data_IF_533652674233
#
_entry.id   IF_533652674233
#
_cell.length_a   1.000
_cell.length_b   1.000
_cell.length_c   1.000
_cell.angle_alpha   90.00
_cell.angle_beta   90.00
_cell.angle_gamma   90.00
#
_symmetry.space_group_name_H-M   'P 1'
#
loop_
_entity.id
_entity.type
_entity.pdbx_description
1 polymer ?
#
# COMPACT_ATOMS: atom_id res chain seq x y z
N UNK A 1 -7.73 -20.48 17.09
CA UNK A 1 -6.51 -19.82 16.55
C UNK A 1 -6.19 -18.42 17.09
N UNK A 2 -4.74 -18.38 17.31
CA UNK A 2 -3.97 -17.08 17.93
C UNK A 2 -4.27 -15.76 17.23
N UNK A 3 -5.08 -14.44 17.50
CA UNK A 3 -5.40 -13.22 16.64
C UNK A 3 -3.53 -12.63 17.13
N UNK A 4 -3.00 -12.68 15.98
CA UNK A 4 -1.73 -11.91 15.75
C UNK A 4 -1.96 -10.58 15.89
N UNK A 5 -2.05 -9.82 16.74
CA UNK A 5 -2.54 -8.48 16.69
C UNK A 5 -1.29 -7.57 16.11
N UNK A 6 -1.32 -6.46 14.93
CA UNK A 6 -0.17 -6.33 14.03
C UNK A 6 -0.57 -4.27 14.63
N UNK A 7 0.43 -4.10 15.42
CA UNK A 7 1.22 -2.83 15.65
C UNK A 7 0.97 -2.08 14.45
N UNK A 8 0.17 -0.91 14.33
CA UNK A 8 -0.41 0.52 13.37
C UNK A 8 0.44 1.62 13.68
N UNK A 9 1.12 1.87 13.19
CA UNK A 9 1.91 3.28 13.45
C UNK A 9 1.58 4.33 12.85
N UNK A 10 0.79 4.34 11.81
CA UNK A 10 0.04 5.60 11.04
C UNK A 10 -1.54 4.82 10.60
N UNK A 11 -2.26 6.28 10.76
CA UNK A 11 -3.48 5.67 10.13
C UNK A 11 -4.57 7.11 9.43
N UNK A 12 -4.67 6.91 8.31
CA UNK A 12 -5.48 8.77 8.13
C UNK A 12 -6.63 8.09 6.96
N UNK A 13 -7.77 8.62 6.92
CA UNK A 13 -8.26 8.58 5.45
C UNK A 13 -8.23 7.82 4.49
N UNK A 14 -7.10 8.06 4.14
CA UNK A 14 -6.55 7.36 2.80
C UNK A 14 -5.74 6.64 3.16
N UNK A 15 -4.61 6.38 4.22
CA UNK A 15 -3.47 5.31 4.67
C UNK A 15 -3.41 4.78 5.67
N UNK A 16 -3.39 3.21 5.98
CA UNK A 16 -3.17 2.46 6.80
C UNK A 16 -1.53 1.88 6.44
N UNK A 17 -0.88 2.19 7.54
CA UNK A 17 0.47 1.79 7.73
C UNK A 17 1.03 1.44 9.01
N UNK A 18 1.68 -0.06 8.98
CA UNK A 18 1.48 -1.10 9.93
C UNK A 18 2.71 -1.96 10.26
N UNK A 19 3.35 -2.15 11.22
CA UNK A 19 5.04 -2.58 11.82
C UNK A 19 4.43 -4.41 11.59
N UNK A 20 4.82 -4.74 10.63
CA UNK A 20 5.12 -6.57 10.27
C UNK A 20 6.34 -6.91 10.67
N UNK A 21 5.71 -7.50 12.34
CA UNK A 21 6.97 -8.80 12.84
C UNK A 21 7.29 -9.71 11.74
N UNK A 22 8.67 -10.01 12.23
CA UNK A 22 9.51 -11.14 11.68
C UNK A 22 9.09 -12.11 11.91
N UNK A 23 8.99 -13.26 11.05
CA UNK A 23 8.78 -14.80 10.90
C UNK A 23 6.99 -14.98 10.83
N UNK A 24 6.24 -13.60 10.32
CA UNK A 24 5.26 -13.34 9.57
C UNK A 24 5.04 -13.42 8.28
N UNK A 25 4.06 -14.37 7.43
CA UNK A 25 3.62 -14.14 6.20
C UNK A 25 3.17 -13.25 5.60
N UNK A 26 3.01 -12.64 4.68
CA UNK A 26 2.07 -10.98 4.64
C UNK A 26 0.60 -11.46 4.09
N UNK A 27 0.62 -12.55 2.94
CA UNK A 27 -0.40 -12.27 2.61
C UNK A 27 -0.77 -14.15 2.32
N UNK A 28 -1.74 -14.38 1.97
CA UNK A 28 -1.90 -16.04 1.58
C UNK A 28 -1.11 -16.66 0.24
N UNK A 29 -0.37 -17.64 0.20
CA UNK A 29 0.47 -18.48 -0.59
C UNK A 29 0.01 -20.06 -0.42
N UNK A 30 0.51 -20.60 -1.42
CA UNK A 30 0.42 -22.05 -1.83
C UNK A 30 0.85 -22.90 -0.50
N UNK A 31 2.08 -22.20 -0.19
CA UNK A 31 2.44 -22.93 1.44
C UNK A 31 2.25 -22.15 2.59
N UNK A 32 1.53 -21.75 2.50
CA UNK A 32 0.88 -20.59 3.79
C UNK A 32 -0.86 -19.95 3.59
N UNK A 33 -1.60 -21.20 3.38
CA UNK A 33 -3.26 -20.34 3.12
C UNK A 33 -3.33 -19.70 4.15
N UNK A 34 -2.91 -19.63 6.01
CA UNK A 34 -3.67 -18.96 6.85
C UNK A 34 -2.61 -18.58 7.51
N UNK A 35 -3.07 -17.98 8.85
CA UNK A 35 -1.81 -17.20 9.50
C UNK A 35 -1.06 -16.00 9.13
N UNK A 36 -1.48 -15.72 8.26
CA UNK A 36 -0.42 -14.41 7.44
C UNK A 36 -1.22 -13.07 8.04
N UNK A 37 -0.21 -12.14 7.90
CA UNK A 37 -0.86 -10.81 8.34
C UNK A 37 -1.91 -10.20 7.47
N UNK A 38 -2.45 -10.83 6.38
CA UNK A 38 -3.42 -10.09 5.68
C UNK A 38 -4.69 -10.78 6.66
N UNK A 39 -4.57 -11.50 7.25
CA UNK A 39 -5.55 -12.16 7.59
C UNK A 39 -6.27 -11.51 9.11
N UNK A 40 -4.47 -11.83 9.42
CA UNK A 40 -4.71 -10.57 11.23
C UNK A 40 -5.75 -9.49 10.80
N UNK A 41 -5.15 -8.80 9.88
CA UNK A 41 -5.70 -7.27 9.33
C UNK A 41 -7.19 -7.69 9.28
N UNK A 42 -8.01 -8.47 8.49
CA UNK A 42 -9.10 -8.75 7.89
C UNK A 42 -9.81 -8.84 9.24
N UNK A 43 -9.28 -9.77 10.22
CA UNK A 43 -10.13 -9.89 11.63
C UNK A 43 -10.27 -8.33 12.06
N UNK A 44 -9.64 -7.53 12.11
CA UNK A 44 -9.71 -6.75 13.15
C UNK A 44 -10.35 -5.21 11.65
N UNK A 45 -11.03 -5.56 10.55
CA UNK A 45 -10.96 -4.70 9.84
C UNK A 45 -11.95 -3.54 9.98
N UNK A 46 -13.05 -4.01 11.21
CA UNK A 46 -13.93 -2.69 11.62
C UNK A 46 -13.07 -2.13 13.03
N UNK A 47 -11.92 -2.27 13.05
CA UNK A 47 -11.21 -1.10 13.79
C UNK A 47 -10.59 0.01 13.00
N UNK A 48 -10.32 -0.46 11.84
CA UNK A 48 -9.86 0.21 10.64
C UNK A 48 -10.45 0.86 9.79
N UNK A 49 -11.55 0.68 9.95
CA UNK A 49 -12.99 0.87 8.82
C UNK A 49 -13.90 2.32 9.01
N UNK A 50 -13.67 2.30 10.25
CA UNK A 50 -14.58 3.36 10.69
C UNK A 50 -14.07 4.82 10.27
N UNK A 51 -14.19 5.99 9.62
CA UNK A 51 -13.75 7.39 9.71
C UNK A 51 -14.78 8.35 9.81
N UNK A 52 -15.02 9.50 9.80
CA UNK A 52 -15.97 10.51 10.04
C UNK A 52 -15.85 11.70 8.54
N UNK A 53 -14.96 11.07 7.76
CA UNK A 53 -14.98 11.72 6.17
C UNK A 53 -15.89 12.05 6.03
N UNK A 54 -16.27 13.37 4.73
CA UNK A 54 -17.35 13.25 4.28
C UNK A 54 -16.67 14.14 3.19
N UNK A 55 -17.31 13.82 1.96
CA UNK A 55 -16.43 14.50 0.97
C UNK A 55 -17.04 16.46 1.05
N UNK A 56 -16.01 17.07 0.80
CA UNK A 56 -16.07 18.77 0.75
C UNK A 56 -16.68 19.42 0.29
N UNK A 57 -17.22 20.47 0.60
CA UNK A 57 -18.68 20.88 -0.23
C UNK A 57 -18.12 22.27 -0.71
N UNK A 58 -18.05 21.69 -2.08
CA UNK A 58 -17.28 22.51 -3.08
C UNK A 58 -18.50 23.57 -3.95
N UNK A 59 -18.34 24.85 -4.57
CA UNK A 59 -19.20 26.24 -5.23
C UNK A 59 -19.13 25.19 -6.56
N UNK A 60 -20.44 25.67 -7.11
CA UNK A 60 -20.58 25.34 -8.31
C UNK A 60 -19.66 25.76 -9.11
N UNK A 61 -19.25 24.59 -10.35
CA UNK A 61 -18.83 25.13 -11.57
C UNK A 61 -19.39 26.08 -12.01
N UNK A 62 -18.45 27.32 -12.46
CA UNK A 62 -19.29 28.22 -13.38
C UNK A 62 -19.64 28.01 -14.52
N UNK A 63 -19.78 26.81 -15.11
CA UNK A 63 -20.14 26.57 -16.27
C UNK A 63 -21.62 25.90 -16.22
N UNK A 64 -22.27 26.13 -14.62
CA UNK A 64 -23.44 25.71 -13.88
C UNK A 64 -24.65 26.67 -14.23
N UNK A 65 -24.14 27.58 -14.30
CA UNK A 65 -24.59 28.67 -13.62
C UNK A 65 -25.78 28.92 -14.88
N UNK A 66 -25.92 28.82 -16.05
CA UNK A 66 -27.27 28.65 -16.86
C UNK A 66 -28.31 27.49 -16.71
N UNK A 67 -28.03 26.57 -15.50
CA UNK A 67 -28.86 25.48 -15.47
C UNK A 67 -29.46 25.43 -14.43
N UNK A 68 -31.03 24.66 -15.11
CA UNK A 68 -31.94 25.06 -13.83
C UNK A 68 -31.94 24.16 -12.48
N UNK A 69 -32.14 24.80 -11.67
CA UNK A 69 -32.06 24.86 -10.18
C UNK A 69 -31.99 23.12 -9.81
N UNK A 70 -32.89 22.54 -10.78
CA UNK A 70 -32.89 20.56 -10.18
C UNK A 70 -32.19 20.40 -11.06
N UNK A 71 -31.11 20.52 -12.30
CA UNK A 71 -29.90 20.14 -13.17
C UNK A 71 -29.10 20.47 -12.17
N UNK A 72 -28.98 21.65 -12.04
CA UNK A 72 -27.57 22.39 -10.97
C UNK A 72 -27.79 21.22 -9.35
N UNK A 73 -28.85 20.66 -9.08
CA UNK A 73 -29.11 19.63 -7.67
C UNK A 73 -28.15 18.44 -8.31
N UNK A 74 -28.97 17.85 -9.44
CA UNK A 74 -28.27 16.71 -9.94
C UNK A 74 -26.90 16.62 -10.03
N UNK A 75 -26.54 18.04 -10.63
CA UNK A 75 -24.54 18.08 -10.81
C UNK A 75 -23.82 17.89 -9.47
N UNK A 76 -24.52 18.36 -8.88
CA UNK A 76 -23.91 18.55 -7.22
C UNK A 76 -24.15 16.94 -6.54
N UNK A 77 -25.33 16.23 -6.48
CA UNK A 77 -25.33 15.01 -6.63
C UNK A 77 -24.02 13.96 -7.13
N UNK A 78 -24.17 14.14 -8.70
CA UNK A 78 -23.51 13.66 -9.25
C UNK A 78 -21.61 13.63 -9.06
N UNK A 79 -21.69 14.83 -8.58
CA UNK A 79 -20.15 15.55 -7.90
C UNK A 79 -19.93 14.77 -6.47
N UNK A 80 -20.53 14.61 -5.64
CA UNK A 80 -20.77 13.87 -4.68
C UNK A 80 -20.48 11.96 -4.61
N UNK A 81 -21.39 11.73 -5.57
CA UNK A 81 -20.92 10.39 -5.83
C UNK A 81 -20.09 10.03 -6.30
N UNK A 82 -18.86 10.56 -7.24
CA UNK A 82 -17.95 10.55 -8.00
C UNK A 82 -16.58 10.73 -6.61
N UNK A 83 -16.88 11.42 -5.92
CA UNK A 83 -16.27 11.83 -4.63
C UNK A 83 -15.86 10.64 -4.09
N UNK A 84 -16.98 10.06 -3.96
CA UNK A 84 -17.59 9.01 -3.08
C UNK A 84 -16.98 7.96 -3.22
N UNK A 85 -16.97 7.50 -4.59
CA UNK A 85 -16.47 6.67 -5.41
C UNK A 85 -14.97 6.64 -5.30
N UNK A 86 -14.36 7.57 -5.62
CA UNK A 86 -12.53 7.80 -5.44
C UNK A 86 -12.03 7.76 -3.74
N UNK A 87 -13.03 8.88 -3.16
CA UNK A 87 -12.41 8.79 -1.97
C UNK A 87 -12.65 7.82 -0.85
N UNK A 88 -13.93 7.63 -0.57
CA UNK A 88 -15.13 6.14 -0.02
C UNK A 88 -13.71 5.37 0.19
N UNK A 89 -13.64 4.76 1.61
CA UNK A 89 -13.45 4.08 1.62
C UNK A 89 -13.54 2.69 1.14
N UNK A 90 -12.40 2.05 0.84
CA UNK A 90 -12.87 0.53 0.43
C UNK A 90 -13.16 -0.55 1.07
N UNK A 91 -14.08 -1.45 0.90
CA UNK A 91 -14.64 -2.27 1.59
C UNK A 91 -13.38 -3.57 2.53
N UNK A 92 -12.50 -3.39 1.20
CA UNK A 92 -11.15 -3.63 1.99
C UNK A 92 -9.90 -3.11 2.06
N UNK A 93 -9.12 -2.11 2.83
CA UNK A 93 -7.89 -2.05 2.41
C UNK A 93 -6.96 -2.57 1.55
N UNK A 94 -5.96 -2.16 0.52
CA UNK A 94 -5.07 -2.25 -0.45
C UNK A 94 -4.06 -2.99 -0.08
N UNK A 95 -2.90 -3.78 0.12
CA UNK A 95 -1.90 -4.39 0.26
C UNK A 95 -1.28 -4.07 -0.83
N UNK A 96 -0.27 -3.10 -0.86
CA UNK A 96 0.32 -2.10 -1.88
C UNK A 96 2.01 -3.00 -2.06
N UNK A 97 2.32 -3.13 -0.94
CA UNK A 97 3.54 -3.67 -1.40
C UNK A 97 3.92 -5.01 -0.19
N UNK A 98 4.80 -6.06 -0.55
CA UNK A 98 5.26 -7.31 0.76
C UNK A 98 6.68 -6.64 1.32
N UNK A 99 6.85 -7.30 2.50
CA UNK A 99 8.07 -8.24 2.89
C UNK A 99 8.20 -9.54 3.26
N UNK A 100 9.52 -9.80 3.03
CA UNK A 100 9.37 -11.32 3.05
C UNK A 100 9.45 -12.05 4.79
N UNK A 101 9.17 -13.27 4.80
CA UNK A 101 8.97 -13.69 6.27
C UNK A 101 9.25 -13.22 7.29
N UNK A 102 10.66 -13.56 7.15
CA UNK A 102 11.84 -12.76 8.43
C UNK A 102 11.93 -11.44 8.61
N UNK A 103 11.48 -10.24 7.53
CA UNK A 103 12.01 -9.60 7.69
C UNK A 103 10.73 -8.55 8.10
N UNK A 104 11.33 -8.15 9.21
CA UNK A 104 10.12 -7.05 9.33
C UNK A 104 10.18 -5.71 9.18
N UNK A 105 9.17 -4.96 9.56
CA UNK A 105 8.96 -3.60 9.51
C UNK A 105 8.00 -2.76 9.14
N UNK A 106 7.49 -2.31 7.69
CA UNK A 106 6.78 -1.33 7.30
C UNK A 106 5.88 -1.38 6.49
N UNK A 107 4.44 -1.75 6.10
CA UNK A 107 3.90 -2.01 5.39
C UNK A 107 2.73 -1.11 4.85
N UNK A 108 2.69 -0.65 4.06
CA UNK A 108 1.47 0.45 3.91
C UNK A 108 -0.10 -0.25 2.78
N UNK A 109 -0.94 0.05 3.56
CA UNK A 109 -2.59 -0.05 2.96
C UNK A 109 -2.85 1.11 2.30
N UNK A 110 -3.44 1.08 1.18
CA UNK A 110 -4.15 2.09 0.97
C UNK A 110 -5.57 1.95 1.12
N UNK A 111 -6.36 2.85 1.95
CA UNK A 111 -7.83 2.51 2.50
C UNK A 111 -8.93 3.20 1.72
N UNK A 112 -8.92 3.78 0.49
CA UNK A 112 -9.61 4.48 -0.63
C UNK A 112 -8.69 4.61 -2.55
N UNK A 113 -9.76 3.98 -2.76
CA UNK A 113 -9.38 4.32 -4.36
C UNK A 113 -8.11 5.10 -5.04
N UNK A 114 -8.67 6.70 -4.73
CA UNK A 114 -7.55 7.17 -4.91
C UNK A 114 -6.06 7.29 -4.53
N UNK A 115 -5.70 7.11 -2.81
CA UNK A 115 -4.91 6.59 -2.49
C UNK A 115 -3.86 5.35 -3.37
N UNK A 116 -5.12 4.08 -3.87
CA UNK A 116 -4.72 3.22 -4.53
C UNK A 116 -3.52 3.20 -5.45
N UNK A 117 -4.26 4.51 -6.23
CA UNK A 117 -4.20 5.15 -7.84
C UNK A 117 -2.71 5.36 -7.44
N UNK A 118 -2.75 6.22 -6.62
CA UNK A 118 -1.56 7.22 -6.41
C UNK A 118 -0.25 6.48 -5.78
N UNK A 119 -0.83 5.23 -5.00
CA UNK A 119 0.90 4.84 -4.49
C UNK A 119 1.11 3.48 -4.75
N UNK A 120 0.06 2.92 -5.97
CA UNK A 120 0.83 1.97 -6.83
C UNK A 120 1.31 3.03 -8.37
N UNK A 121 1.03 3.60 -8.15
CA UNK A 121 1.55 4.80 -9.34
C UNK A 121 2.89 5.18 -9.10
N UNK A 122 3.23 5.51 -7.91
CA UNK A 122 4.20 5.56 -7.05
C UNK A 122 5.39 4.81 -6.72
N UNK A 123 5.17 3.62 -6.53
CA UNK A 123 5.67 1.80 -6.71
C UNK A 123 6.28 1.75 -7.94
N UNK A 124 5.08 2.05 -9.54
CA UNK A 124 5.99 1.80 -10.32
C UNK A 124 6.53 2.94 -11.06
N UNK A 125 6.89 3.97 -10.72
CA UNK A 125 7.43 5.49 -11.20
C UNK A 125 8.86 5.30 -10.16
N UNK A 126 8.89 4.13 -8.98
CA UNK A 126 10.37 4.16 -8.49
C UNK A 126 10.43 5.35 -7.39
N UNK A 127 9.09 6.20 -7.26
CA UNK A 127 9.74 8.04 -6.61
C UNK A 127 9.08 7.23 -5.05
N UNK A 128 8.67 6.17 -4.40
CA UNK A 128 9.24 5.76 -3.27
C UNK A 128 10.36 5.37 -1.87
N UNK A 129 10.92 6.17 -1.60
CA UNK A 129 11.91 6.03 -0.57
C UNK A 129 11.94 4.45 0.78
N UNK A 130 12.53 3.27 0.29
CA UNK A 130 12.26 2.56 1.26
C UNK A 130 13.58 2.03 2.00
N UNK A 131 14.02 2.62 3.04
CA UNK A 131 15.01 2.33 3.72
C UNK A 131 15.29 1.41 4.88
N UNK A 132 16.10 0.54 4.76
CA UNK A 132 16.23 -0.83 5.87
C UNK A 132 17.80 -1.12 6.30
N UNK A 133 17.40 -1.25 7.47
CA UNK A 133 18.00 -1.26 8.70
C UNK A 133 19.09 -3.06 8.67
N UNK A 134 20.17 -3.39 8.01
CA UNK A 134 20.19 -4.49 7.95
C UNK A 134 21.91 -4.74 8.10
N UNK A 135 22.12 -5.66 8.62
CA UNK A 135 23.68 -6.11 9.98
C UNK A 135 23.77 -7.58 8.66
N UNK A 136 25.38 -7.43 8.50
CA UNK A 136 25.70 -8.02 7.41
C UNK A 136 27.46 -8.99 8.09
N UNK A 137 27.27 -10.08 7.99
CA UNK A 137 28.55 -10.95 8.71
C UNK A 137 29.75 -10.73 8.02
N UNK A 138 29.82 -10.86 6.87
CA UNK A 138 31.42 -10.09 6.34
C UNK A 138 31.92 -8.98 6.13
N UNK A 139 30.98 -7.77 7.02
CA UNK A 139 31.52 -6.11 6.63
C UNK A 139 30.61 -6.09 5.63
N UNK A 140 31.10 -4.57 5.74
CA UNK A 140 30.06 -3.70 4.45
C UNK A 140 31.12 -4.11 2.93
N UNK A 141 30.66 -4.55 1.98
CA UNK A 141 31.32 -4.60 1.18
C UNK A 141 32.06 -3.33 0.63
N UNK A 142 32.99 -3.09 -0.24
CA UNK A 142 33.35 -1.78 -0.94
C UNK A 142 32.17 -1.19 -1.84
N UNK A 143 31.24 -2.29 -2.27
CA UNK A 143 30.15 -1.63 -2.89
C UNK A 143 29.00 -0.91 -2.23
N UNK A 144 28.83 -1.59 -0.80
CA UNK A 144 28.03 -0.62 0.11
C UNK A 144 28.52 0.59 0.72
N UNK A 145 29.64 1.81 -0.10
CA UNK A 145 30.09 3.03 0.14
C UNK A 145 30.35 3.66 -1.07
N UNK A 146 29.55 4.15 -2.10
CA UNK A 146 28.30 4.34 -2.03
C UNK A 146 27.52 4.10 -3.44
N UNK A 147 26.57 4.05 -3.15
CA UNK A 147 25.70 3.43 -4.75
C UNK A 147 25.87 2.92 -5.98
N UNK A 148 26.54 1.48 -5.44
CA UNK A 148 26.92 0.66 -6.69
C UNK A 148 25.38 0.03 -7.13
N UNK A 149 25.17 0.16 -8.38
CA UNK A 149 23.76 -0.79 -9.06
C UNK A 149 24.66 -2.39 -8.79
N UNK A 150 23.63 -3.45 -8.72
CA UNK A 150 24.54 -4.13 -8.74
C UNK A 150 22.41 -5.22 -9.44
N UNK A 151 22.88 -6.22 -9.56
CA UNK A 151 22.09 -7.47 -10.62
C UNK A 151 21.40 -8.59 -9.81
N UNK A 152 20.39 -8.38 -9.62
CA UNK A 152 19.54 -9.47 -8.88
C UNK A 152 19.66 -10.67 -9.97
N UNK A 153 20.21 -11.72 -9.98
CA UNK A 153 20.28 -12.71 -10.18
C UNK A 153 19.09 -13.72 -9.99
N UNK A 154 18.39 -14.33 -10.97
CA UNK A 154 17.09 -16.04 -10.22
C UNK A 154 17.63 -16.73 -10.60
N UNK A 155 18.01 -17.58 -10.15
CA UNK A 155 19.07 -19.06 -10.51
C UNK A 155 17.25 -20.06 -10.69
N UNK A 156 16.85 -20.48 -11.79
CA UNK A 156 16.24 -21.88 -11.60
C UNK A 156 17.16 -22.79 -11.18
N UNK A 157 16.48 -23.99 -10.60
CA UNK A 157 16.52 -25.09 -10.36
C UNK A 157 17.53 -25.98 -11.24
N UNK A 158 17.26 -25.47 -13.21
CA UNK A 158 17.67 -26.57 -14.31
C UNK A 158 18.71 -25.75 -14.71
N UNK A 159 19.14 -24.49 -13.82
CA UNK A 159 20.39 -23.82 -14.54
C UNK A 159 20.21 -22.74 -15.72
N UNK A 160 18.70 -22.67 -15.88
CA UNK A 160 18.94 -21.42 -16.94
C UNK A 160 18.66 -20.18 -16.68
N UNK A 161 19.06 -19.03 -17.22
CA UNK A 161 19.57 -17.51 -16.67
C UNK A 161 18.39 -17.09 -17.18
N UNK A 162 17.32 -16.30 -16.34
CA UNK A 162 16.58 -15.35 -16.18
C UNK A 162 16.98 -14.27 -16.25
N UNK A 163 17.58 -13.17 -16.74
CA UNK A 163 18.01 -11.86 -16.51
C UNK A 163 16.46 -11.33 -16.01
N UNK A 164 16.27 -10.44 -15.09
CA UNK A 164 15.93 -8.98 -14.59
C UNK A 164 16.11 -8.41 -13.43
N UNK A 165 16.49 -7.88 -13.11
CA UNK A 165 16.69 -6.25 -12.20
C UNK A 165 17.58 -5.63 -12.01
N UNK A 166 17.82 -4.18 -11.88
CA UNK A 166 18.78 -3.87 -11.71
C UNK A 166 18.14 -3.27 -10.40
N UNK A 167 19.05 -3.24 -9.61
CA UNK A 167 18.73 -2.77 -7.58
C UNK A 167 19.65 -1.69 -7.70
N UNK A 168 19.52 -0.32 -7.45
CA UNK A 168 20.39 0.73 -6.93
C UNK A 168 19.71 0.62 -4.95
N UNK A 169 20.58 0.68 -4.43
CA UNK A 169 20.50 1.12 -2.88
C UNK A 169 20.83 2.40 -3.08
N UNK A 170 19.64 2.80 -2.47
CA UNK A 170 19.49 4.33 -2.17
C UNK A 170 19.90 5.21 -0.77
#
# INVERSE_FOLDING_TARGET
MTTTTIPVIYQDHHLLIVNKPAGLVIHPTYKNVDGTMWNALLADLAQFSADDWRPPVLPDEPGWAGAPPHIQSMLRQKRIEKQWKEDGLLPRPCLLHRLDKDTSGIVALARTERSRRHLVRQFQDHSIVKRYLAVVQQGAPAWAQPRATFTIEKRSPEGSMHQERVVTLA
#
